data_IF_198151314877
#
_entry.id   IF_198151314877
#
_cell.length_a   1.000
_cell.length_b   1.000
_cell.length_c   1.000
_cell.angle_alpha   90.00
_cell.angle_beta   90.00
_cell.angle_gamma   90.00
#
_symmetry.space_group_name_H-M   'P 1'
#
loop_
_entity.id
_entity.type
_entity.pdbx_description
1 polymer ?
#
# COMPACT_ATOMS: atom_id res chain seq x y z
N UNK A 1 18.19 25.37 -9.52
CA UNK A 1 17.73 24.00 -9.57
C UNK A 1 16.80 23.64 -10.82
N UNK A 2 16.39 22.66 -11.46
CA UNK A 2 15.89 22.72 -12.56
C UNK A 2 14.62 22.25 -12.29
N UNK A 3 13.63 22.57 -12.90
CA UNK A 3 12.63 22.24 -12.20
C UNK A 3 11.74 20.44 -11.92
N UNK A 4 12.41 19.64 -12.76
CA UNK A 4 11.71 18.44 -12.79
C UNK A 4 13.09 17.57 -11.67
N UNK A 5 13.59 18.73 -10.42
CA UNK A 5 14.58 17.81 -9.43
C UNK A 5 13.58 17.73 -8.38
N UNK A 6 12.39 18.20 -8.15
CA UNK A 6 11.30 18.22 -7.12
C UNK A 6 9.96 18.10 -7.31
N UNK A 7 9.23 17.67 -6.60
CA UNK A 7 7.84 17.20 -7.06
C UNK A 7 7.07 15.73 -6.73
N UNK A 8 6.38 15.85 -5.88
CA UNK A 8 5.61 14.68 -5.46
C UNK A 8 4.86 14.22 -6.68
N UNK A 9 4.09 13.07 -6.85
CA UNK A 9 3.67 12.69 -8.10
C UNK A 9 3.23 11.28 -7.62
N UNK A 10 1.74 10.84 -8.24
CA UNK A 10 1.07 9.88 -7.98
C UNK A 10 1.88 8.85 -9.13
N UNK A 11 1.46 7.84 -9.18
CA UNK A 11 1.38 6.51 -9.83
C UNK A 11 0.31 6.24 -10.43
N UNK A 12 -0.25 5.63 -11.66
CA UNK A 12 -1.47 5.18 -12.18
C UNK A 12 -1.29 3.90 -11.99
N UNK A 13 -1.72 2.58 -11.22
CA UNK A 13 -1.85 1.16 -11.58
C UNK A 13 -2.89 0.52 -12.04
N UNK A 14 -2.81 -0.01 -13.09
CA UNK A 14 -3.99 -0.79 -13.30
C UNK A 14 -4.85 -1.44 -12.79
N UNK A 15 -4.78 -2.12 -11.68
CA UNK A 15 -5.32 -2.58 -10.51
C UNK A 15 -5.97 -1.61 -8.93
N UNK A 16 -4.86 -0.54 -8.89
CA UNK A 16 -5.76 -0.20 -7.76
C UNK A 16 -6.11 1.58 -7.82
N UNK A 17 -5.77 1.94 -9.18
CA UNK A 17 -5.75 3.50 -9.33
C UNK A 17 -4.70 4.12 -9.40
N UNK A 18 -5.09 5.31 -8.34
CA UNK A 18 -3.80 6.22 -7.66
C UNK A 18 -2.92 5.40 -6.58
N UNK A 19 -1.85 5.34 -7.05
CA UNK A 19 -1.01 5.43 -6.00
C UNK A 19 0.77 6.32 -5.18
N UNK A 20 0.73 6.27 -4.41
CA UNK A 20 1.93 7.04 -3.82
C UNK A 20 3.05 5.88 -4.54
N UNK A 21 4.55 6.13 -4.72
CA UNK A 21 5.51 5.43 -4.82
C UNK A 21 7.25 5.52 -4.04
N UNK A 22 7.54 5.37 -3.98
CA UNK A 22 8.97 5.52 -3.58
C UNK A 22 9.97 4.24 -4.03
N UNK A 23 11.29 5.00 -4.07
CA UNK A 23 12.61 3.85 -4.15
C UNK A 23 12.65 2.48 -3.09
N UNK A 24 12.15 1.21 -3.55
CA UNK A 24 12.27 0.32 -2.66
C UNK A 24 13.77 0.08 -2.05
N UNK A 25 15.27 0.21 -3.09
CA UNK A 25 16.21 0.59 -2.20
C UNK A 25 16.37 0.88 -1.20
N UNK A 26 15.53 2.29 -0.84
CA UNK A 26 16.05 2.99 -0.14
C UNK A 26 15.16 3.15 1.27
N UNK A 27 13.58 2.97 0.86
CA UNK A 27 12.41 2.74 1.55
C UNK A 27 12.27 1.85 1.89
N UNK A 28 12.72 0.26 1.52
CA UNK A 28 12.00 -1.07 2.04
C UNK A 28 13.07 -1.31 3.14
N UNK A 29 12.68 -1.21 4.32
CA UNK A 29 13.83 -1.40 5.26
C UNK A 29 13.46 -2.86 6.03
N UNK A 30 12.68 -3.11 6.11
CA UNK A 30 12.49 -4.45 6.64
C UNK A 30 12.29 -5.88 5.64
N UNK A 31 12.64 -5.64 3.98
CA UNK A 31 12.23 -6.33 3.68
C UNK A 31 13.07 -7.46 2.67
N UNK A 32 12.39 -8.91 3.81
CA UNK A 32 13.29 -10.10 3.13
C UNK A 32 13.81 -10.36 2.02
N UNK A 33 14.53 -11.82 1.99
CA UNK A 33 14.99 -12.25 0.30
C UNK A 33 13.71 -11.99 -0.65
N UNK A 34 12.64 -12.99 -0.09
CA UNK A 34 11.35 -13.18 -0.23
C UNK A 34 11.38 -12.02 -1.24
N UNK A 35 10.90 -10.80 -0.46
CA UNK A 35 9.85 -10.02 -0.55
C UNK A 35 10.75 -9.48 -1.71
N UNK A 36 12.34 -9.06 -1.64
CA UNK A 36 13.10 -8.32 -2.68
C UNK A 36 13.00 -9.06 -4.27
N UNK A 37 13.26 -10.56 -4.09
CA UNK A 37 12.99 -11.55 -4.84
C UNK A 37 11.40 -11.12 -5.97
N UNK A 38 10.17 -11.88 -5.13
CA UNK A 38 9.10 -11.26 -5.92
C UNK A 38 8.42 -9.83 -5.47
N UNK A 39 9.21 -8.83 -5.55
CA UNK A 39 8.77 -7.66 -5.45
C UNK A 39 7.94 -7.19 -7.11
N UNK A 40 6.87 -6.51 -7.14
CA UNK A 40 6.67 -6.07 -8.18
C UNK A 40 6.99 -5.30 -9.21
N UNK A 41 8.01 -4.46 -8.32
CA UNK A 41 9.05 -3.77 -8.98
C UNK A 41 9.96 -3.97 -9.64
N UNK A 42 10.11 -5.40 -9.60
CA UNK A 42 11.03 -6.33 -10.48
C UNK A 42 10.52 -6.21 -12.15
N UNK A 43 8.78 -6.02 -11.96
CA UNK A 43 8.43 -5.61 -13.55
C UNK A 43 9.25 -5.03 -14.71
N UNK A 44 9.52 -5.34 -15.94
CA UNK A 44 9.66 -4.64 -16.82
C UNK A 44 9.58 -3.21 -16.55
N UNK A 45 7.82 -3.13 -16.80
CA UNK A 45 7.57 -1.76 -16.80
C UNK A 45 8.04 -0.42 -15.19
N UNK A 46 8.71 -1.53 -14.08
CA UNK A 46 8.82 -0.34 -13.34
C UNK A 46 10.48 -0.43 -13.04
N UNK A 47 11.19 -1.14 -14.66
CA UNK A 47 13.01 -0.35 -14.35
C UNK A 47 13.21 -0.10 -15.41
N UNK A 48 11.89 0.99 -15.88
CA UNK A 48 12.76 2.28 -17.23
C UNK A 48 13.44 2.95 -16.60
N UNK A 49 14.16 4.22 -16.57
CA UNK A 49 15.05 5.13 -16.32
C UNK A 49 13.57 6.34 -15.87
N UNK A 50 12.91 5.97 -16.70
CA UNK A 50 11.30 7.39 -16.29
C UNK A 50 10.48 6.85 -15.06
N UNK A 51 10.60 5.61 -15.02
CA UNK A 51 10.23 5.63 -13.88
C UNK A 51 10.48 4.90 -12.65
N UNK A 52 11.91 5.16 -12.61
CA UNK A 52 12.76 4.93 -11.44
C UNK A 52 12.74 6.25 -10.81
N UNK A 53 13.13 6.79 -11.57
CA UNK A 53 13.56 8.62 -11.50
C UNK A 53 12.14 9.04 -11.14
N UNK A 54 10.73 8.91 -11.15
CA UNK A 54 9.48 9.35 -10.40
C UNK A 54 9.24 8.92 -8.93
N UNK A 55 10.22 7.78 -8.87
CA UNK A 55 10.18 7.03 -7.30
C UNK A 55 11.14 7.83 -6.64
N UNK A 56 12.45 8.14 -6.97
CA UNK A 56 13.72 9.30 -6.66
C UNK A 56 13.25 10.08 -6.02
N UNK A 57 12.38 11.08 -7.13
CA UNK A 57 12.07 12.11 -7.38
C UNK A 57 10.96 12.32 -6.04
N UNK A 58 10.17 11.29 -6.08
CA UNK A 58 9.15 11.50 -4.42
C UNK A 58 10.29 11.15 -3.02
N UNK A 59 10.75 10.59 -3.57
CA UNK A 59 11.90 10.30 -2.51
C UNK A 59 12.94 11.67 -1.78
N UNK A 60 13.62 12.11 -2.55
CA UNK A 60 13.79 12.99 -2.40
C UNK A 60 13.14 14.54 -2.04
N UNK A 61 11.71 14.69 -2.63
CA UNK A 61 11.14 15.91 -2.32
C UNK A 61 10.66 15.54 -1.04
N UNK A 62 10.83 13.96 -0.58
CA UNK A 62 9.79 13.75 0.52
C UNK A 62 10.71 14.47 1.41
N UNK A 63 12.03 13.46 1.46
CA UNK A 63 13.23 14.40 2.66
C UNK A 63 13.73 15.58 2.13
N UNK A 64 13.62 16.34 1.26
CA UNK A 64 13.41 17.86 1.35
C UNK A 64 12.73 18.61 1.88
N UNK A 65 11.35 18.14 2.02
CA UNK A 65 10.20 18.82 2.91
C UNK A 65 10.43 18.90 4.33
N UNK A 66 10.93 17.35 4.55
CA UNK A 66 11.68 17.20 5.70
C UNK A 66 12.12 18.31 6.56
N UNK A 67 13.39 18.18 5.76
CA UNK A 67 14.48 18.93 6.43
C UNK A 67 14.42 20.41 6.30
N UNK A 68 13.07 20.78 5.70
CA UNK A 68 12.66 22.29 5.38
C UNK A 68 11.69 22.54 5.99
N UNK A 69 10.69 21.72 6.63
CA UNK A 69 9.56 22.24 7.58
C UNK A 69 8.79 20.94 8.43
N UNK A 70 9.70 20.18 8.21
CA UNK A 70 9.60 18.68 8.69
C UNK A 70 7.91 18.40 8.50
N UNK A 71 7.50 17.20 9.12
CA UNK A 71 5.91 16.51 8.85
C UNK A 71 4.96 17.15 8.37
N UNK A 72 4.90 18.71 8.82
CA UNK A 72 3.76 19.25 8.35
C UNK A 72 4.01 19.82 7.36
N UNK A 73 5.26 20.52 6.87
CA UNK A 73 5.25 20.59 5.65
C UNK A 73 4.97 19.65 4.55
N UNK A 74 5.82 18.42 4.72
CA UNK A 74 5.39 16.61 3.97
C UNK A 74 4.02 16.81 3.56
N UNK A 75 3.08 17.06 4.93
CA UNK A 75 2.04 16.64 4.87
C UNK A 75 1.06 17.81 4.31
N UNK A 76 1.21 18.75 4.18
CA UNK A 76 0.92 20.22 3.21
C UNK A 76 0.34 19.22 1.67
N UNK A 77 1.98 19.05 1.53
CA UNK A 77 2.30 18.32 -0.17
C UNK A 77 1.66 17.56 -0.37
N UNK A 78 1.51 16.16 0.60
CA UNK A 78 0.64 14.93 0.50
C UNK A 78 -0.72 14.86 0.04
N UNK A 79 -1.33 16.22 1.36
CA UNK A 79 -2.71 16.72 0.96
C UNK A 79 -3.00 16.74 -0.61
N UNK A 80 -2.12 17.65 -1.15
CA UNK A 80 -1.97 18.41 -2.30
C UNK A 80 -2.19 17.25 -3.48
N UNK A 81 -1.11 16.25 -3.38
CA UNK A 81 -1.42 15.21 -4.06
C UNK A 81 -2.68 14.19 -3.83
N UNK A 82 -2.91 14.38 -2.85
CA UNK A 82 -3.92 13.39 -2.73
C UNK A 82 -5.39 13.99 -3.00
N UNK A 83 -5.41 14.84 -3.33
CA UNK A 83 -6.24 16.33 -3.88
C UNK A 83 -6.47 15.96 -5.10
N UNK A 84 -5.49 15.99 -6.05
CA UNK A 84 -5.14 15.72 -7.23
C UNK A 84 -5.60 14.23 -8.36
N UNK A 85 -5.85 13.91 -6.61
CA UNK A 85 -6.46 11.90 -7.12
C UNK A 85 -8.12 11.99 -7.26
N UNK A 86 -9.08 12.93 -6.74
CA UNK A 86 -9.95 13.12 -6.95
C UNK A 86 -11.04 12.74 -7.61
N UNK A 87 -11.55 11.82 -7.67
CA UNK A 87 -12.73 11.46 -9.21
C UNK A 87 -13.44 13.41 -9.50
N UNK A 88 -13.85 12.59 -10.99
CA UNK A 88 -13.72 14.05 -11.82
C UNK A 88 -15.73 14.08 -11.16
N UNK A 89 -16.63 13.61 -10.66
CA UNK A 89 -17.61 13.96 -10.26
C UNK A 89 -17.73 14.44 -9.17
N UNK A 90 -16.38 14.36 -8.10
CA UNK A 90 -16.44 14.35 -6.87
C UNK A 90 -17.40 15.30 -6.38
N UNK A 91 -17.00 17.23 -7.01
CA UNK A 91 -18.25 18.34 -6.79
C UNK A 91 -19.63 17.85 -6.47
N UNK A 92 -20.61 17.21 -7.40
CA UNK A 92 -21.41 16.56 -7.81
C UNK A 92 -21.64 15.66 -6.51
N UNK A 93 -20.72 14.49 -6.51
CA UNK A 93 -21.25 13.26 -5.35
C UNK A 93 -21.54 14.14 -3.91
N UNK A 94 -20.38 15.66 -3.79
CA UNK A 94 -20.71 16.13 -2.38
C UNK A 94 -21.96 16.90 -2.45
N UNK A 95 -22.11 17.49 -3.71
CA UNK A 95 -23.54 18.45 -3.36
C UNK A 95 -24.79 17.79 -3.33
N UNK A 96 -25.02 16.37 -3.91
CA UNK A 96 -25.99 15.29 -3.91
C UNK A 96 -26.33 14.72 -2.95
N UNK A 97 -25.33 14.27 -1.99
CA UNK A 97 -24.73 13.37 -1.40
C UNK A 97 -24.87 11.93 -2.04
N UNK A 98 -24.77 11.52 -2.75
CA UNK A 98 -24.67 10.53 -4.09
C UNK A 98 -23.10 10.37 -3.93
N UNK A 99 -22.89 8.79 -4.17
CA UNK A 99 -21.73 8.36 -4.74
C UNK A 99 -20.68 8.70 -5.46
N UNK A 100 -19.30 9.12 -5.90
CA UNK A 100 -18.26 8.90 -7.04
C UNK A 100 -18.93 7.87 -7.91
N UNK A 101 -18.97 8.03 -9.10
CA UNK A 101 -18.86 7.36 -10.27
C UNK A 101 -17.74 5.85 -9.75
N UNK A 102 -16.70 6.87 -9.67
CA UNK A 102 -15.22 6.29 -9.58
C UNK A 102 -14.59 6.28 -8.17
N UNK A 103 -15.08 5.31 -6.47
CA UNK A 103 -14.56 5.61 -5.58
C UNK A 103 -13.29 6.72 -5.17
N UNK A 104 -13.04 7.47 -4.51
CA UNK A 104 -11.65 8.19 -4.11
C UNK A 104 -10.97 7.70 -3.46
N UNK A 105 -10.25 6.77 -3.66
CA UNK A 105 -9.13 5.74 -3.20
C UNK A 105 -7.96 5.99 -3.40
N UNK A 106 -6.79 6.04 -2.56
CA UNK A 106 -4.84 5.65 -2.71
C UNK A 106 -4.35 5.23 -2.06
N UNK A 107 -3.76 3.91 -2.75
CA UNK A 107 -2.55 3.34 -1.97
C UNK A 107 -1.28 4.34 -1.55
N UNK A 108 -0.97 4.42 -0.58
CA UNK A 108 -0.05 4.89 0.08
C UNK A 108 1.51 4.51 -1.02
N UNK A 109 1.58 3.14 -0.92
CA UNK A 109 2.54 2.69 -1.57
C UNK A 109 2.00 0.93 -2.80
N UNK A 110 2.61 1.37 -3.81
CA UNK A 110 2.86 0.36 -5.06
C UNK A 110 4.12 -0.38 -4.74
N UNK A 111 5.27 0.55 -4.88
CA UNK A 111 6.46 0.01 -4.64
C UNK A 111 7.04 0.86 -3.79
N UNK A 112 7.98 0.84 -2.50
CA UNK A 112 8.68 1.20 -1.49
C UNK A 112 8.05 0.78 -0.14
N UNK A 113 8.43 1.48 1.17
CA UNK A 113 7.62 1.34 2.51
C UNK A 113 7.56 2.20 2.95
N UNK A 114 7.32 2.34 3.94
CA UNK A 114 7.60 3.19 5.31
C UNK A 114 9.22 3.16 6.29
N UNK A 115 10.04 4.28 5.96
CA UNK A 115 11.24 4.34 6.83
C UNK A 115 11.61 5.11 7.61
N UNK A 116 11.10 6.07 7.84
CA UNK A 116 11.42 7.23 9.18
C UNK A 116 9.96 7.66 9.99
N UNK A 117 9.84 8.20 11.11
CA UNK A 117 8.88 8.26 11.99
C UNK A 117 8.33 9.79 11.27
N UNK A 118 8.71 10.85 10.91
CA UNK A 118 8.65 12.06 10.25
C UNK A 118 7.82 11.59 9.06
N UNK A 119 8.53 10.95 8.27
CA UNK A 119 7.32 10.84 6.92
C UNK A 119 5.87 9.73 7.39
N UNK A 120 6.36 8.87 8.06
CA UNK A 120 4.96 8.29 8.46
C UNK A 120 3.65 9.41 9.31
N UNK A 121 4.68 10.39 10.02
CA UNK A 121 3.49 11.26 11.03
C UNK A 121 3.32 11.87 9.79
N UNK A 122 3.32 12.89 9.06
CA UNK A 122 3.46 13.16 7.44
C UNK A 122 1.95 12.64 7.09
N UNK A 123 2.15 11.49 6.48
CA UNK A 123 0.97 10.44 5.93
C UNK A 123 -0.17 10.75 7.57
N UNK A 124 -0.23 10.48 7.95
CA UNK A 124 -1.62 10.49 9.39
C UNK A 124 -2.05 11.81 9.57
N UNK A 125 -1.13 13.15 9.25
CA UNK A 125 -1.86 14.30 8.89
C UNK A 125 -2.45 14.45 7.98
N UNK A 126 -1.76 14.28 6.56
CA UNK A 126 -2.36 13.99 5.32
C UNK A 126 -4.03 13.62 5.16
N UNK A 127 -3.97 12.31 5.77
CA UNK A 127 -5.18 11.20 6.22
C UNK A 127 -6.23 11.98 6.54
N UNK A 128 -5.69 12.21 7.63
CA UNK A 128 -7.35 13.23 8.81
C UNK A 128 -7.06 14.13 8.33
N UNK A 129 -6.87 15.07 7.39
CA UNK A 129 -7.17 15.83 6.55
C UNK A 129 -8.07 15.66 5.23
N UNK A 130 -8.41 14.42 4.99
CA UNK A 130 -9.20 13.90 4.09
C UNK A 130 -9.81 12.69 4.45
N UNK A 131 -10.99 12.72 5.09
CA UNK A 131 -11.34 11.45 5.85
C UNK A 131 -12.42 10.94 4.47
N UNK A 132 -12.52 11.81 3.20
CA UNK A 132 -13.41 11.08 2.30
C UNK A 132 -12.46 10.00 1.54
N UNK A 133 -11.09 10.27 0.90
CA UNK A 133 -10.60 9.58 0.20
C UNK A 133 -10.51 8.16 1.19
N UNK A 134 -10.48 6.91 0.42
CA UNK A 134 -9.93 6.00 1.50
C UNK A 134 -8.74 5.14 0.79
N UNK A 135 -7.98 4.75 2.09
CA UNK A 135 -6.58 5.03 2.03
C UNK A 135 -6.20 3.15 2.09
N UNK A 136 -5.31 2.85 1.83
CA UNK A 136 -4.51 1.57 2.06
C UNK A 136 -3.33 1.17 2.05
N UNK A 137 -2.59 0.07 2.83
CA UNK A 137 -1.02 -0.03 2.53
C UNK A 137 -0.64 -1.36 3.06
N UNK A 138 0.38 -1.49 2.55
CA UNK A 138 0.76 -2.90 2.95
C UNK A 138 2.44 -2.72 3.77
N UNK A 139 2.54 -3.47 4.58
CA UNK A 139 4.00 -2.15 4.97
C UNK A 139 4.35 -3.73 5.74
N UNK A 140 6.25 -3.74 5.55
CA UNK A 140 6.82 -4.85 6.22
C UNK A 140 7.76 -3.99 7.30
N UNK A 141 7.85 -2.21 7.43
CA UNK A 141 8.22 -1.98 9.11
C UNK A 141 7.69 -1.96 9.65
N UNK A 142 7.06 -2.86 11.04
CA UNK A 142 6.62 -3.51 11.38
C UNK A 142 8.12 -4.26 12.69
N UNK A 143 9.08 -3.98 12.08
CA UNK A 143 10.15 -4.83 13.17
C UNK A 143 10.50 -3.12 14.20
N UNK A 144 10.69 -2.45 13.63
CA UNK A 144 11.09 -1.16 14.72
C UNK A 144 9.65 -0.78 15.70
N UNK A 145 9.66 -0.58 16.82
CA UNK A 145 8.90 -0.86 17.43
C UNK A 145 7.92 0.78 17.55
N UNK A 146 9.06 2.06 17.44
CA UNK A 146 8.58 3.33 17.55
C UNK A 146 8.21 3.81 16.33
N UNK A 147 8.32 2.70 15.12
CA UNK A 147 7.47 3.42 14.07
C UNK A 147 6.21 2.26 13.74
N UNK A 148 6.34 1.48 14.55
CA UNK A 148 4.90 -0.15 14.56
C UNK A 148 3.79 0.92 15.45
N UNK A 149 4.02 1.52 16.37
CA UNK A 149 3.60 2.20 17.05
C UNK A 149 2.45 3.41 16.33
N UNK A 150 3.75 4.35 15.57
CA UNK A 150 2.81 5.12 14.75
C UNK A 150 1.98 4.54 13.43
N UNK A 151 2.82 3.53 12.74
CA UNK A 151 1.90 3.11 11.76
C UNK A 151 0.35 2.19 12.36
N UNK A 152 0.60 2.35 13.43
CA UNK A 152 -0.59 1.36 14.50
C UNK A 152 -1.76 2.76 14.17
N UNK A 153 -1.57 4.29 14.82
CA UNK A 153 -2.03 5.06 14.84
C UNK A 153 -2.27 5.48 13.42
N UNK A 154 -1.86 5.22 12.05
CA UNK A 154 -2.24 5.42 11.22
C UNK A 154 -3.04 4.22 10.39
N UNK A 155 -3.43 3.16 10.61
CA UNK A 155 -3.77 1.76 10.58
C UNK A 155 -5.47 2.22 11.02
N UNK A 156 -5.30 3.03 12.08
CA UNK A 156 -6.49 3.21 13.37
C UNK A 156 -7.14 4.64 12.51
N UNK A 157 -6.63 5.07 11.55
CA UNK A 157 -8.01 5.87 10.96
C UNK A 157 -8.91 5.45 10.01
N UNK A 158 -9.91 5.52 10.31
CA UNK A 158 -11.81 5.32 9.98
C UNK A 158 -11.92 5.09 8.83
N UNK A 159 -10.87 6.24 7.91
CA UNK A 159 -10.63 5.71 6.03
C UNK A 159 -8.92 5.23 5.63
N UNK A 160 -8.56 4.47 6.58
CA UNK A 160 -7.12 3.72 6.54
C UNK A 160 -7.56 2.11 6.70
N UNK A 161 -6.71 1.45 5.96
CA UNK A 161 -6.27 0.14 6.36
C UNK A 161 -5.32 -0.19 5.80
N UNK A 162 -4.44 -0.55 7.71
CA UNK A 162 -3.10 -0.88 7.08
C UNK A 162 -3.16 -2.85 7.21
N UNK A 163 -2.19 -3.70 6.04
CA UNK A 163 -1.94 -4.89 5.91
C UNK A 163 -0.38 -5.00 6.23
N UNK A 164 -0.48 -6.21 7.44
CA UNK A 164 1.14 -6.30 7.42
C UNK A 164 1.72 -7.56 6.43
N UNK A 165 2.54 -7.06 5.67
CA UNK A 165 3.12 -7.87 4.90
C UNK A 165 4.05 -8.56 5.58
N UNK A 166 3.67 -10.30 5.33
CA UNK A 166 3.81 -11.58 5.51
C UNK A 166 4.50 -12.07 4.84
N UNK A 167 5.60 -13.31 4.72
CA UNK A 167 6.02 -14.20 4.24
C UNK A 167 6.75 -15.40 5.23
N UNK A 168 7.65 -16.33 4.53
CA UNK A 168 7.94 -17.32 5.33
C UNK A 168 9.21 -17.27 6.12
N UNK A 169 9.81 -15.88 5.92
CA UNK A 169 11.08 -15.74 6.79
C UNK A 169 10.58 -14.29 7.95
N UNK A 170 9.33 -13.74 7.91
CA UNK A 170 8.84 -12.56 9.08
C UNK A 170 7.05 -12.99 9.66
N UNK A 171 6.87 -14.16 8.89
CA UNK A 171 5.41 -14.78 9.69
C UNK A 171 5.36 -14.25 11.19
N UNK A 172 6.30 -14.45 11.74
CA UNK A 172 6.16 -14.71 13.54
C UNK A 172 6.00 -13.43 14.03
N UNK A 173 7.08 -12.81 13.22
CA UNK A 173 6.98 -10.98 13.34
C UNK A 173 5.68 -10.34 13.34
N UNK A 174 5.10 -10.93 11.85
CA UNK A 174 3.34 -9.97 11.73
C UNK A 174 2.05 -10.53 12.48
N UNK A 175 2.30 -11.59 12.74
CA UNK A 175 1.64 -12.10 14.36
C UNK A 175 1.89 -11.63 15.46
N UNK A 176 3.27 -11.01 15.81
CA UNK A 176 3.34 -10.24 17.11
C UNK A 176 2.68 -9.38 17.08
N UNK A 177 2.85 -8.72 15.83
CA UNK A 177 2.53 -7.19 15.16
C UNK A 177 0.65 -6.98 15.50
N UNK A 178 0.46 -8.04 14.87
CA UNK A 178 -1.38 -8.65 14.90
C UNK A 178 -1.83 -8.64 16.41
N UNK A 179 -0.83 -9.24 17.60
CA UNK A 179 -1.65 -9.57 18.28
C UNK A 179 -1.42 -8.50 19.33
N UNK A 180 -0.66 -7.26 19.06
CA UNK A 180 -0.77 -6.02 19.89
C UNK A 180 -1.57 -5.13 19.52
N UNK A 181 -2.18 -5.04 18.02
CA UNK A 181 -3.77 -4.70 17.69
C UNK A 181 -4.70 -4.74 17.25
N UNK A 182 -4.98 -6.21 17.34
CA UNK A 182 -5.70 -7.42 16.41
C UNK A 182 -7.25 -6.57 15.78
N UNK A 183 -7.83 -5.21 16.20
CA UNK A 183 -8.79 -4.61 15.34
C UNK A 183 -8.12 -3.50 14.79
N UNK A 184 -6.90 -3.39 14.30
CA UNK A 184 -6.40 -2.24 13.21
C UNK A 184 -5.81 -3.34 12.18
N UNK A 185 -4.82 -4.21 12.53
CA UNK A 185 -4.10 -4.39 11.28
C UNK A 185 -4.92 -5.82 11.08
N UNK A 186 -4.24 -6.39 9.75
CA UNK A 186 -4.90 -7.61 8.79
C UNK A 186 -3.34 -7.49 8.23
N UNK A 187 -3.62 -9.46 7.67
CA UNK A 187 -1.68 -9.53 7.17
C UNK A 187 -2.30 -9.99 5.96
N UNK A 188 -1.68 -9.71 4.73
CA UNK A 188 -1.27 -10.21 3.74
C UNK A 188 -0.16 -11.12 3.78
N UNK A 189 -0.26 -12.26 2.76
CA UNK A 189 0.57 -13.42 3.41
C UNK A 189 0.88 -13.49 1.57
N UNK A 190 2.16 -13.10 1.21
CA UNK A 190 3.19 -13.22 0.26
C UNK A 190 3.50 -14.70 0.41
N UNK A 191 2.97 -15.33 -0.91
CA UNK A 191 2.90 -16.79 -1.14
C UNK A 191 4.27 -16.94 -2.35
N UNK A 192 4.97 -17.66 -1.71
CA UNK A 192 5.93 -18.46 -2.51
C UNK A 192 5.94 -19.69 -2.85
N UNK A 193 6.96 -19.91 -4.14
CA UNK A 193 6.48 -21.81 -4.28
C UNK A 193 6.96 -22.66 -3.48
N UNK A 194 7.67 -22.21 -2.43
CA UNK A 194 8.09 -22.85 -1.76
C UNK A 194 7.75 -22.44 0.03
N UNK A 195 6.09 -22.28 0.15
CA UNK A 195 5.55 -21.62 1.17
C UNK A 195 5.46 -22.81 2.42
N UNK A 196 6.10 -22.61 3.46
CA UNK A 196 5.67 -24.12 4.21
C UNK A 196 4.72 -24.31 4.87
N UNK A 197 3.63 -25.30 4.97
CA UNK A 197 2.31 -25.84 5.78
C UNK A 197 2.43 -24.95 6.94
N UNK A 198 3.44 -24.98 7.78
CA UNK A 198 3.37 -24.47 9.26
C UNK A 198 3.19 -22.72 9.22
N UNK A 199 3.44 -22.12 7.92
CA UNK A 199 3.28 -20.72 8.42
C UNK A 199 1.84 -20.27 8.07
N UNK A 200 1.24 -20.74 7.29
CA UNK A 200 -0.03 -20.70 6.55
C UNK A 200 -0.89 -21.19 8.26
N UNK A 201 -0.68 -22.15 9.35
CA UNK A 201 -0.93 -22.95 10.21
C UNK A 201 -0.51 -21.63 11.46
N UNK A 202 0.59 -21.20 11.29
CA UNK A 202 0.94 -20.07 12.62
C UNK A 202 0.21 -19.00 12.35
N UNK A 203 -0.43 -18.46 11.01
CA UNK A 203 -0.92 -17.39 10.99
C UNK A 203 -2.81 -17.51 11.20
N UNK A 204 -2.76 -18.71 11.00
CA UNK A 204 -4.74 -19.08 11.65
C UNK A 204 -4.91 -19.33 12.73
N UNK A 205 -4.05 -20.04 13.36
CA UNK A 205 -3.99 -19.94 15.00
C UNK A 205 -4.03 -19.04 16.11
N UNK A 206 -3.77 -17.62 15.29
CA UNK A 206 -3.63 -16.32 16.08
C UNK A 206 -4.77 -15.49 15.12
N UNK A 207 -4.99 -15.44 13.73
CA UNK A 207 -5.76 -14.31 13.27
C UNK A 207 -7.12 -14.85 12.30
N UNK A 208 -7.67 -14.49 12.57
CA UNK A 208 -9.07 -15.13 11.74
C UNK A 208 -8.87 -15.30 10.46
N UNK A 209 -9.17 -16.25 9.60
CA UNK A 209 -8.85 -16.11 8.54
C UNK A 209 -9.83 -15.00 7.84
N UNK A 210 -10.62 -14.27 7.97
CA UNK A 210 -11.38 -12.93 7.49
C UNK A 210 -10.23 -12.27 7.40
N UNK A 211 -9.34 -11.95 8.29
CA UNK A 211 -8.19 -10.86 8.32
C UNK A 211 -7.16 -11.40 7.69
N UNK A 212 -6.98 -12.18 7.01
CA UNK A 212 -5.78 -13.56 6.21
C UNK A 212 -6.02 -12.92 4.72
N UNK A 213 -5.37 -12.49 3.84
CA UNK A 213 -5.62 -12.06 2.30
C UNK A 213 -4.26 -13.06 1.93
N UNK A 214 -4.11 -13.82 1.33
CA UNK A 214 -3.14 -14.96 0.29
C UNK A 214 -2.73 -13.79 -1.29
N UNK A 215 -1.63 -13.82 -1.24
CA UNK A 215 -1.27 -13.19 -2.55
C UNK A 215 -0.27 -14.45 -3.10
N UNK A 216 -0.39 -15.27 -3.71
CA UNK A 216 0.25 -16.32 -4.32
C UNK A 216 0.74 -15.91 -5.54
N UNK A 217 2.11 -16.16 -5.46
CA UNK A 217 3.14 -15.55 -6.63
C UNK A 217 2.30 -15.63 -8.31
N UNK A 218 2.34 -15.02 -8.99
CA UNK A 218 1.26 -14.87 -9.96
C UNK A 218 2.88 -14.16 -11.04
N UNK A 219 3.46 -14.63 -11.60
CA UNK A 219 4.08 -13.80 -12.99
C UNK A 219 4.62 -14.46 -14.06
N UNK A 220 3.95 -13.64 -15.39
CA UNK A 220 3.88 -14.81 -16.55
C UNK A 220 3.93 -15.63 -16.87
N UNK A 221 4.47 -16.86 -16.89
CA UNK A 221 3.83 -18.05 -16.77
C UNK A 221 4.08 -18.76 -15.50
N UNK A 222 4.55 -18.05 -14.55
CA UNK A 222 4.29 -19.01 -12.83
C UNK A 222 3.68 -18.63 -11.87
N UNK A 223 3.10 -19.75 -12.07
CA UNK A 223 1.56 -19.37 -10.86
C UNK A 223 2.04 -20.52 -9.58
N UNK A 224 1.55 -19.61 -8.52
CA UNK A 224 1.35 -20.94 -7.42
C UNK A 224 -0.09 -20.57 -7.19
N UNK A 225 -0.29 -21.93 -6.99
CA UNK A 225 -1.64 -22.62 -6.53
C UNK A 225 -2.10 -21.75 -4.60
N UNK A 226 -3.15 -21.02 -4.85
CA UNK A 226 -3.66 -20.45 -3.79
C UNK A 226 -3.95 -21.58 -2.48
N UNK A 227 -3.05 -21.27 -0.78
CA UNK A 227 -3.56 -22.17 0.05
C UNK A 227 -5.15 -21.96 -0.11
N UNK A 228 -5.47 -23.38 0.57
CA UNK A 228 -6.63 -23.36 1.07
C UNK A 228 -6.91 -23.24 2.08
N UNK A 229 -8.53 -22.45 2.56
CA UNK A 229 -8.98 -21.95 3.82
C UNK A 229 -8.10 -20.61 4.22
N UNK A 230 -7.46 -20.14 2.97
CA UNK A 230 -7.07 -18.67 3.09
C UNK A 230 -7.89 -17.56 2.36
N UNK A 231 -8.10 -16.73 2.20
CA UNK A 231 -9.10 -16.02 1.23
C UNK A 231 -7.64 -15.53 0.15
N UNK A 232 -7.96 -15.96 -1.19
CA UNK A 232 -6.40 -15.50 -2.29
C UNK A 232 -7.05 -14.15 -2.52
N UNK A 233 -6.14 -13.25 -3.21
CA UNK A 233 -6.15 -12.09 -3.43
C UNK A 233 -7.49 -12.03 -5.04
N UNK A 234 -8.29 -11.57 -4.66
CA UNK A 234 -9.33 -11.72 -6.61
C UNK A 234 -8.69 -10.85 -7.29
N UNK A 235 -7.52 -10.12 -6.79
CA UNK A 235 -7.30 -8.89 -8.39
C UNK A 235 -5.89 -10.00 -8.65
N UNK A 236 -5.17 -10.93 -7.63
CA UNK A 236 -4.18 -11.67 -7.90
C UNK A 236 -4.56 -13.33 -9.28
N UNK A 237 -5.93 -13.23 -8.33
CA UNK A 237 -6.55 -14.40 -9.37
C UNK A 237 -7.22 -14.12 -10.99
N UNK A 238 -7.28 -12.92 -10.76
CA UNK A 238 -7.80 -12.13 -12.71
C UNK A 238 -9.27 -12.26 -12.08
N UNK A 239 -9.88 -12.52 -11.23
CA UNK A 239 -11.28 -12.40 -10.89
C UNK A 239 -12.39 -11.26 -11.69
N UNK A 240 -11.17 -9.90 -11.66
CA UNK A 240 -11.77 -8.66 -12.19
C UNK A 240 -10.74 -8.22 -13.26
N UNK A 241 -11.79 -8.07 -14.27
CA UNK A 241 -10.96 -7.26 -15.80
C UNK A 241 -10.61 -6.13 -15.33
N UNK A 242 -8.80 -5.96 -16.05
CA UNK A 242 -8.38 -4.87 -16.65
C UNK A 242 -8.70 -3.81 -17.19
N UNK A 243 -9.52 -2.78 -17.14
CA UNK A 243 -10.16 -1.77 -17.98
C UNK A 243 -9.22 -0.51 -18.10
N UNK A 244 -9.30 -0.18 -19.53
CA UNK A 244 -8.37 1.35 -20.09
C UNK A 244 -9.11 2.20 -19.78
N UNK A 245 -10.65 2.36 -19.16
CA UNK A 245 -11.75 3.38 -19.06
C UNK A 245 -11.30 4.31 -17.75
N UNK A 246 -10.72 4.93 -17.76
CA UNK A 246 -10.51 5.87 -16.52
C UNK A 246 -11.84 6.21 -15.72
N UNK A 247 -13.17 6.25 -16.27
CA UNK A 247 -14.25 6.22 -15.53
C UNK A 247 -14.78 5.25 -15.35
N UNK A 248 -14.14 4.27 -15.31
CA UNK A 248 -14.65 2.94 -14.69
C UNK A 248 -13.48 2.39 -13.23
N UNK A 249 -14.17 2.35 -12.26
CA UNK A 249 -13.62 1.28 -10.97
C UNK A 249 -12.80 0.49 -11.51
N UNK A 250 -11.54 0.83 -10.89
CA UNK A 250 -10.62 -0.78 -10.98
C UNK A 250 -10.64 -1.72 -10.56
N UNK A 251 -9.81 -2.90 -10.62
CA UNK A 251 -10.04 -4.19 -9.53
C UNK A 251 -10.21 -3.93 -8.30
N UNK A 252 -9.08 -3.51 -7.81
CA UNK A 252 -9.33 -3.23 -6.39
C UNK A 252 -10.35 -2.53 -5.60
N UNK A 253 -11.13 -1.45 -6.26
CA UNK A 253 -12.22 -0.47 -6.27
C UNK A 253 -13.38 -1.18 -6.40
N UNK A 254 -13.31 -2.57 -7.48
CA UNK A 254 -14.60 -2.88 -7.47
C UNK A 254 -14.70 -3.91 -6.04
N UNK A 255 -13.27 -4.85 -6.11
CA UNK A 255 -13.49 -5.83 -4.64
C UNK A 255 -13.47 -5.33 -3.22
N UNK A 256 -12.70 -3.80 -2.97
CA UNK A 256 -12.91 -3.36 -1.87
C UNK A 256 -12.64 -3.84 -0.81
N UNK A 257 -11.96 -5.43 -0.78
CA UNK A 257 -11.12 -6.37 0.58
C UNK A 257 -10.40 -5.74 1.01
N UNK A 258 -9.15 -4.62 0.58
CA UNK A 258 -8.23 -4.16 1.24
C UNK A 258 -8.69 -2.70 1.59
N UNK A 259 -9.73 -1.92 1.36
CA UNK A 259 -10.18 -1.08 1.64
C UNK A 259 -10.62 -0.70 2.84
N UNK A 260 -10.25 -0.19 3.72
CA UNK A 260 -11.29 0.11 5.02
C UNK A 260 -12.81 0.18 4.71
#
# INVERSE_FOLDING_TARGET
MTLDTFGLELTNNSKVGWAFSLPRNKTCINATSICKGLCYGNGIRYQSDAQQSKRERNYRTAQFLLNKGGKALLAENLTMIIDSARPRDWLVSKATDSPCTVPWTLRIHDVGDFYSLDYTAAWIIAIKERPECSFWFYTRSFLDEPLLQLLTELASLPNCQGWLSADKHNHMMSVRAYVKSPETWKVALLQDNDLPSQVALSLKEKISPTNIINFPHHRGRYHVEPLKGITACPAVLGTYKLSTNQNAPRPCQQCKYCLP
#
